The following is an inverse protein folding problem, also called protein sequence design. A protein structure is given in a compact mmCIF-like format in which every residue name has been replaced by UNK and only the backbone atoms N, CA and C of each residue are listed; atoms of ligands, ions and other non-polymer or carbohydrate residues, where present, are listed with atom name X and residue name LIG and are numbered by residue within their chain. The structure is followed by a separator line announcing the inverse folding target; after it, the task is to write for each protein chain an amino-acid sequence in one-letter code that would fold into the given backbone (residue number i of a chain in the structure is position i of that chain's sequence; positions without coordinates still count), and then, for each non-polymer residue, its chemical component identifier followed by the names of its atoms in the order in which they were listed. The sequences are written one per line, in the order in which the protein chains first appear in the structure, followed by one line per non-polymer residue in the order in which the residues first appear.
data_IF_099862651152
#
_entry.id   IF_099862651152
#
_cell.length_a   1.000
_cell.length_b   1.000
_cell.length_c   1.000
_cell.angle_alpha   90.00
_cell.angle_beta   90.00
_cell.angle_gamma   90.00
#
_symmetry.space_group_name_H-M   'P 1'
#
loop_
_entity.id
_entity.type
_entity.pdbx_description
1 polymer ?
#
# COMPACT_ATOMS: atom_id res chain seq x y z
N UNK A 1 -3.61 -6.32 31.75
CA UNK A 1 -2.38 -6.02 30.96
C UNK A 1 -1.12 -7.15 30.70
N UNK A 2 -0.88 -8.56 31.75
CA UNK A 2 0.04 -8.68 31.33
C UNK A 2 -0.26 -10.26 30.51
N UNK A 3 -1.53 -10.40 29.95
CA UNK A 3 -1.98 -11.27 29.09
C UNK A 3 -1.71 -10.91 27.88
N UNK A 4 -2.04 -9.90 27.87
CA UNK A 4 -2.04 -8.42 26.29
C UNK A 4 -0.89 -8.51 25.72
N UNK A 5 -0.24 -7.82 27.17
CA UNK A 5 1.40 -7.85 26.90
C UNK A 5 2.23 -8.85 26.07
N UNK A 6 2.07 -10.78 27.05
CA UNK A 6 2.14 -11.98 26.08
C UNK A 6 1.85 -11.88 24.79
N UNK A 7 0.88 -11.35 24.89
CA UNK A 7 -0.11 -11.75 23.33
C UNK A 7 0.92 -11.29 21.96
N UNK A 8 1.01 -9.95 22.22
CA UNK A 8 1.48 -8.98 21.93
C UNK A 8 2.94 -8.83 21.60
N UNK A 9 3.66 -10.04 22.25
CA UNK A 9 5.30 -10.08 22.38
C UNK A 9 5.66 -8.98 22.72
N UNK A 10 5.47 -8.02 23.94
CA UNK A 10 5.98 -6.89 24.63
C UNK A 10 5.78 -6.72 25.88
N UNK A 11 6.95 -5.89 26.57
CA UNK A 11 7.12 -6.04 28.03
C UNK A 11 5.65 -5.59 28.89
N UNK A 12 5.49 -6.51 29.84
CA UNK A 12 3.98 -5.67 30.39
C UNK A 12 4.63 -4.17 31.02
N UNK A 13 5.75 -4.01 31.78
CA UNK A 13 5.53 -2.85 32.19
C UNK A 13 6.12 -1.74 31.10
N UNK A 14 6.11 -1.97 30.10
CA UNK A 14 6.67 -1.10 28.70
C UNK A 14 5.24 -0.46 28.18
N UNK A 15 4.12 -1.62 28.23
CA UNK A 15 2.81 -1.47 28.02
C UNK A 15 2.24 -0.84 28.84
N UNK A 16 2.18 -0.94 30.23
CA UNK A 16 2.22 0.45 31.30
C UNK A 16 2.31 1.39 30.92
N UNK A 17 3.19 1.48 30.96
CA UNK A 17 3.88 2.85 31.17
C UNK A 17 3.64 3.65 29.44
N UNK A 18 3.65 3.15 28.52
CA UNK A 18 2.87 3.62 27.43
C UNK A 18 1.81 4.03 27.15
N UNK A 19 0.90 3.40 27.93
CA UNK A 19 -0.90 4.02 28.48
C UNK A 19 -0.94 5.07 29.46
N UNK A 20 -0.07 5.29 30.48
CA UNK A 20 0.11 5.90 31.89
C UNK A 20 1.32 7.12 31.44
N UNK A 21 1.67 7.07 30.64
CA UNK A 21 2.92 8.26 30.30
C UNK A 21 2.84 8.49 29.11
N UNK A 22 3.33 10.05 28.56
CA UNK A 22 2.67 10.73 27.61
C UNK A 22 3.93 11.53 27.63
N UNK A 23 5.14 11.35 26.02
CA UNK A 23 5.97 12.12 25.88
C UNK A 23 5.77 13.35 25.13
N UNK A 24 6.21 14.46 24.88
CA UNK A 24 5.78 15.71 24.51
C UNK A 24 7.05 16.46 24.40
N UNK A 25 7.33 16.93 22.98
CA UNK A 25 8.55 17.87 22.81
C UNK A 25 7.83 19.39 23.03
N UNK A 26 8.77 19.79 23.65
CA UNK A 26 8.70 21.26 24.02
C UNK A 26 9.62 21.84 23.86
N UNK A 27 9.59 22.70 22.72
CA UNK A 27 10.69 23.64 22.33
C UNK A 27 12.48 22.64 22.17
N UNK A 28 11.75 21.65 21.88
CA UNK A 28 13.19 20.68 20.94
C UNK A 28 13.39 20.15 22.20
N UNK A 29 12.74 20.04 23.23
CA UNK A 29 12.94 19.06 24.42
C UNK A 29 11.61 18.22 24.82
N UNK A 30 12.49 16.72 25.15
CA UNK A 30 11.14 15.52 25.39
C UNK A 30 10.96 15.95 26.90
N UNK A 31 9.93 15.86 27.25
CA UNK A 31 9.72 15.63 28.66
C UNK A 31 7.58 14.92 28.87
N UNK A 32 8.23 14.40 29.96
CA UNK A 32 6.92 12.92 29.84
C UNK A 32 6.11 13.76 31.48
N UNK A 33 5.05 13.39 31.16
CA UNK A 33 4.10 13.53 31.85
C UNK A 33 3.09 12.63 31.92
N UNK A 34 2.09 12.38 33.15
CA UNK A 34 1.34 11.22 33.90
C UNK A 34 0.42 11.79 32.63
N UNK A 35 -0.28 10.68 32.45
CA UNK A 35 -1.39 10.94 31.29
C UNK A 35 -2.94 10.39 33.05
N UNK A 36 -3.40 11.58 32.49
CA UNK A 36 -5.13 11.06 33.99
C UNK A 36 -5.53 9.96 33.32
N UNK A 37 -6.41 9.54 33.85
CA UNK A 37 -7.64 8.51 33.59
C UNK A 37 -8.43 8.21 32.70
N UNK A 38 -8.74 9.39 32.42
CA UNK A 38 -9.61 9.94 31.06
C UNK A 38 -8.45 9.22 29.67
N UNK A 39 -7.85 10.11 29.82
CA UNK A 39 -6.61 9.93 28.71
C UNK A 39 -5.89 8.53 28.58
N UNK A 40 -5.72 7.99 29.45
CA UNK A 40 -5.16 6.69 29.67
C UNK A 40 -6.66 5.50 29.13
N UNK A 41 -7.61 5.99 29.35
CA UNK A 41 -9.23 5.24 28.61
C UNK A 41 -9.26 5.57 27.44
N UNK A 42 -8.86 6.43 26.73
CA UNK A 42 -8.72 6.79 25.60
C UNK A 42 -8.11 6.34 24.51
N UNK A 43 -6.76 6.31 24.93
CA UNK A 43 -5.46 5.91 24.68
C UNK A 43 -5.49 4.37 24.25
N UNK A 44 -6.50 3.80 25.59
CA UNK A 44 -6.64 2.33 25.37
C UNK A 44 -7.48 1.93 24.32
N UNK A 45 -8.36 2.54 23.96
CA UNK A 45 -9.01 2.47 23.09
C UNK A 45 -8.71 2.65 21.46
N UNK A 46 -8.73 3.47 21.02
CA UNK A 46 -7.69 3.81 20.39
C UNK A 46 -6.42 2.98 19.62
N UNK A 47 -5.62 2.73 20.67
CA UNK A 47 -4.93 1.75 20.46
C UNK A 47 -5.42 -0.04 20.13
N UNK A 48 -6.89 -0.15 20.68
CA UNK A 48 -7.73 -1.42 20.49
C UNK A 48 -7.94 -1.41 19.03
N UNK A 49 -8.80 -0.35 18.92
CA UNK A 49 -9.05 -0.09 16.90
C UNK A 49 -7.86 0.26 16.22
N UNK A 50 -6.96 0.55 16.24
CA UNK A 50 -5.69 0.66 15.68
C UNK A 50 -5.48 -0.96 15.27
N UNK A 51 -5.33 -1.83 16.18
CA UNK A 51 -4.68 -2.87 16.11
C UNK A 51 -5.42 -3.65 15.92
N UNK A 52 -7.26 -3.75 16.28
CA UNK A 52 -8.03 -3.84 14.64
C UNK A 52 -8.09 -4.29 13.61
N UNK A 53 -8.17 -2.79 13.09
CA UNK A 53 -7.99 -2.19 11.26
C UNK A 53 -6.35 -2.75 11.01
N UNK A 54 -5.58 -2.95 11.68
CA UNK A 54 -4.73 -3.28 11.16
C UNK A 54 -4.38 -4.74 10.53
N UNK A 55 -4.82 -5.55 11.52
CA UNK A 55 -5.15 -7.10 11.57
C UNK A 55 -6.15 -7.14 10.67
N UNK A 56 -7.55 -6.67 10.49
CA UNK A 56 -8.17 -7.11 9.45
C UNK A 56 -7.54 -6.40 8.01
N UNK A 57 -6.78 -5.41 7.82
CA UNK A 57 -6.05 -4.82 6.80
C UNK A 57 -4.99 -6.26 6.75
N UNK A 58 -4.50 -6.59 7.55
CA UNK A 58 -3.52 -7.63 7.01
C UNK A 58 -4.16 -9.18 6.70
N UNK A 59 -5.17 -9.47 7.07
CA UNK A 59 -6.18 -10.83 6.56
C UNK A 59 -6.24 -10.55 5.13
N UNK A 60 -6.77 -9.41 5.07
CA UNK A 60 -7.53 -9.10 3.65
C UNK A 60 -6.52 -8.88 2.46
N UNK A 61 -4.98 -8.29 2.82
CA UNK A 61 -4.07 -8.58 1.39
C UNK A 61 -3.13 -9.94 2.02
N UNK A 62 -3.19 -10.60 2.75
CA UNK A 62 -2.91 -12.11 2.92
C UNK A 62 -3.89 -13.00 1.81
N UNK A 63 -4.96 -12.84 2.22
CA UNK A 63 -6.12 -13.58 1.17
C UNK A 63 -5.88 -13.44 -0.29
N UNK A 64 -5.51 -12.17 -0.38
CA UNK A 64 -5.69 -11.73 -1.70
C UNK A 64 -4.34 -11.91 -2.34
N UNK A 65 -3.02 -11.83 -1.48
CA UNK A 65 -2.13 -12.02 -2.13
C UNK A 65 -2.23 -14.15 -2.33
N UNK A 66 -2.51 -14.57 -1.80
CA UNK A 66 -3.05 -16.23 -2.03
C UNK A 66 -3.87 -16.54 -2.94
N UNK A 67 -5.18 -15.87 -3.44
CA UNK A 67 -5.89 -15.80 -4.63
C UNK A 67 -4.62 -15.55 -5.53
N UNK A 68 -3.92 -14.76 -5.76
CA UNK A 68 -3.03 -14.95 -7.07
C UNK A 68 -1.89 -15.86 -7.45
N UNK A 69 -1.43 -16.47 -6.04
CA UNK A 69 -0.59 -17.56 -6.08
C UNK A 69 -1.04 -19.25 -6.61
N UNK A 70 -2.24 -18.99 -6.54
CA UNK A 70 -3.03 -19.85 -7.50
C UNK A 70 -3.02 -20.08 -8.93
N UNK A 71 -2.43 -18.79 -9.44
CA UNK A 71 -3.08 -18.39 -10.88
C UNK A 71 -2.19 -18.69 -11.39
N UNK A 72 -1.32 -19.37 -11.09
CA UNK A 72 0.20 -19.92 -12.23
C UNK A 72 -0.24 -21.30 -12.57
N UNK A 73 -1.12 -21.69 -13.22
CA UNK A 73 -1.52 -22.84 -13.47
C UNK A 73 -2.96 -23.14 -14.88
N UNK A 74 -2.87 -21.97 -16.15
CA UNK A 74 -3.98 -21.53 -16.50
C UNK A 74 -3.42 -20.39 -17.41
N UNK A 75 -3.79 -20.94 -18.83
CA UNK A 75 -3.03 -20.17 -19.79
C UNK A 75 -4.19 -19.46 -19.89
N UNK A 76 -4.03 -18.51 -20.24
CA UNK A 76 -5.03 -17.25 -20.57
C UNK A 76 -5.77 -17.99 -22.55
N UNK A 77 -6.04 -18.66 -23.01
CA UNK A 77 -6.35 -19.30 -23.77
C UNK A 77 -7.87 -18.82 -24.16
N UNK A 78 -8.30 -17.98 -25.74
CA UNK A 78 -9.38 -18.15 -26.37
C UNK A 78 -10.35 -18.61 -25.72
N UNK A 79 -11.33 -17.32 -26.02
CA UNK A 79 -12.93 -17.52 -27.38
C UNK A 79 -13.00 -15.81 -27.47
N UNK A 80 -12.70 -15.93 -28.54
CA UNK A 80 -13.72 -16.02 -29.91
C UNK A 80 -14.48 -14.43 -29.99
N UNK A 81 -14.32 -14.04 -31.14
CA UNK A 81 -14.64 -13.02 -32.23
C UNK A 81 -15.96 -12.47 -31.98
N UNK A 82 -15.93 -11.02 -31.81
CA UNK A 82 -17.22 -10.32 -32.44
C UNK A 82 -16.55 -9.39 -33.49
N UNK A 83 -16.76 -9.22 -34.78
CA UNK A 83 -16.08 -8.76 -36.14
C UNK A 83 -17.34 -7.56 -36.22
N UNK A 84 -16.83 -7.10 -36.72
CA UNK A 84 -17.14 -5.42 -37.67
C UNK A 84 -17.46 -4.22 -37.24
N UNK A 85 -16.33 -2.99 -37.64
CA UNK A 85 -16.21 -2.89 -39.16
C UNK A 85 -14.97 -1.71 -39.25
N UNK A 86 -14.57 -2.02 -40.36
CA UNK A 86 -13.74 -0.65 -41.12
C UNK A 86 -12.22 -0.29 -40.89
N UNK A 87 -11.22 -1.04 -41.33
CA UNK A 87 -10.20 -0.63 -42.11
C UNK A 87 -10.19 1.01 -41.62
N UNK A 88 -8.79 1.12 -41.51
CA UNK A 88 -7.59 2.59 -42.41
C UNK A 88 -6.31 2.18 -41.24
N UNK A 89 -5.51 0.84 -42.34
CA UNK A 89 -4.16 0.88 -41.97
C UNK A 89 -3.48 2.18 -42.34
N UNK A 90 -2.43 2.54 -41.33
CA UNK A 90 -1.29 2.99 -41.20
C UNK A 90 -0.25 3.24 -40.08
N UNK A 91 0.78 2.42 -39.93
CA UNK A 91 1.99 2.18 -39.30
C UNK A 91 1.82 3.82 -38.56
N UNK A 92 3.12 2.92 -36.88
CA UNK A 92 4.02 3.32 -36.73
C UNK A 92 4.48 3.61 -35.01
N UNK A 93 5.34 2.54 -34.68
CA UNK A 93 6.32 3.11 -33.82
C UNK A 93 6.43 3.34 -32.56
N UNK A 94 7.37 2.65 -31.54
CA UNK A 94 8.31 2.86 -30.02
C UNK A 94 8.18 3.80 -29.67
N UNK A 95 8.34 3.91 -28.03
CA UNK A 95 9.80 4.28 -27.74
C UNK A 95 9.08 5.20 -26.23
N UNK A 96 9.27 5.30 -25.16
CA UNK A 96 9.45 5.90 -24.25
C UNK A 96 10.65 6.88 -24.01
N UNK A 97 10.34 7.52 -22.84
CA UNK A 97 11.39 8.91 -22.43
C UNK A 97 11.00 9.49 -21.39
N UNK A 98 12.12 9.61 -20.02
CA UNK A 98 12.64 9.91 -19.01
C UNK A 98 13.21 11.70 -19.32
N UNK A 99 12.31 12.29 -18.44
CA UNK A 99 13.08 13.90 -19.01
C UNK A 99 12.56 15.01 -19.08
N UNK A 100 12.06 15.71 -17.68
CA UNK A 100 12.29 17.22 -17.43
C UNK A 100 11.89 18.53 -18.51
N UNK A 101 11.00 19.30 -18.27
CA UNK A 101 11.03 20.62 -18.81
C UNK A 101 9.43 20.63 -19.49
N UNK A 102 8.61 21.09 -19.12
CA UNK A 102 7.26 21.93 -19.34
C UNK A 102 7.24 22.80 -20.55
N UNK A 103 6.69 22.63 -21.43
CA UNK A 103 5.88 23.30 -22.34
C UNK A 103 4.19 21.78 -23.48
N UNK A 104 2.83 22.39 -23.66
CA UNK A 104 2.30 22.30 -24.17
C UNK A 104 2.92 21.75 -25.61
N UNK A 105 3.15 20.43 -26.28
CA UNK A 105 2.32 20.45 -27.65
C UNK A 105 2.21 19.03 -28.35
N UNK A 106 1.35 18.45 -28.84
CA UNK A 106 1.13 17.90 -30.24
C UNK A 106 2.45 16.88 -30.72
N UNK A 107 2.53 15.47 -31.09
CA UNK A 107 2.60 15.52 -31.96
C UNK A 107 4.33 14.89 -32.40
N UNK A 108 4.82 13.73 -32.41
CA UNK A 108 5.52 13.52 -34.20
C UNK A 108 6.49 11.87 -33.69
N UNK A 109 6.21 11.08 -34.04
CA UNK A 109 7.10 10.18 -35.29
C UNK A 109 8.25 9.60 -34.50
N UNK A 110 8.88 8.76 -34.37
CA UNK A 110 9.97 8.23 -34.25
C UNK A 110 10.47 6.72 -34.08
N UNK A 111 10.83 5.39 -35.34
CA UNK A 111 11.00 5.08 -36.21
C UNK A 111 11.93 3.89 -36.44
N UNK A 112 11.03 3.55 -37.56
CA UNK A 112 12.08 2.43 -38.47
C UNK A 112 12.57 1.19 -37.59
N UNK A 113 12.16 0.41 -38.08
CA UNK A 113 12.81 -1.29 -37.80
C UNK A 113 12.87 -2.09 -38.85
N UNK A 114 13.32 -2.04 -40.25
CA UNK A 114 13.35 -2.81 -41.28
C UNK A 114 14.93 -3.86 -41.03
N UNK A 115 14.14 -4.97 -40.69
CA UNK A 115 15.40 -6.33 -41.44
C UNK A 115 14.47 -6.96 -41.22
N UNK A 116 14.30 -8.26 -42.20
CA UNK A 116 14.13 -9.90 -42.35
C UNK A 116 12.54 -10.01 -42.63
N UNK A 117 12.15 -10.31 -43.52
CA UNK A 117 12.64 -11.06 -44.60
C UNK A 117 12.11 -10.85 -46.07
#
# INVERSE_FOLDING_TARGET
MKAVATLLGVSSVALFRGLTTRTHNVRGQLVKSLCDANLATTTRDALSKALYCRTVATIVRRANSLKRLGSTSGTLSSDSNESVHNQTENSSQHASTMGSGGVKASKSMTVLNSAVR
#
